data_IF_465116684491
#
_entry.id   IF_465116684491
#
_cell.length_a   1.000
_cell.length_b   1.000
_cell.length_c   1.000
_cell.angle_alpha   90.00
_cell.angle_beta   90.00
_cell.angle_gamma   90.00
#
_symmetry.space_group_name_H-M   'P 1'
#
loop_
_entity.id
_entity.type
_entity.pdbx_description
1 polymer ?
#
# COMPACT_ATOMS: atom_id res chain seq x y z
N UNK A 1 -2.10 16.12 -21.32
CA UNK A 1 -1.08 15.66 -22.12
C UNK A 1 -1.26 15.35 -20.75
N UNK A 2 -0.88 13.83 -20.07
CA UNK A 2 -0.26 13.50 -18.87
C UNK A 2 0.86 12.99 -18.94
N UNK A 3 1.89 13.03 -18.20
CA UNK A 3 3.26 12.81 -18.21
C UNK A 3 3.76 12.25 -17.13
N UNK A 4 4.34 10.94 -16.55
CA UNK A 4 5.16 10.30 -15.65
C UNK A 4 6.51 10.45 -15.54
N UNK A 5 7.08 11.04 -15.09
CA UNK A 5 8.63 11.49 -14.69
C UNK A 5 9.17 10.21 -13.75
N UNK A 6 10.09 9.81 -13.55
CA UNK A 6 10.74 8.53 -12.55
C UNK A 6 11.73 9.99 -12.01
N UNK A 7 11.59 9.89 -10.67
CA UNK A 7 12.84 10.02 -9.49
C UNK A 7 13.38 9.44 -9.59
N UNK A 8 15.20 9.28 -10.15
CA UNK A 8 16.23 8.77 -9.91
C UNK A 8 16.70 8.84 -8.78
N UNK A 9 17.27 8.13 -7.73
CA UNK A 9 18.33 9.08 -6.87
C UNK A 9 19.58 8.30 -6.89
N UNK A 10 20.25 9.21 -6.49
CA UNK A 10 21.38 8.86 -6.58
C UNK A 10 22.30 7.52 -5.85
N UNK A 11 21.77 7.62 -4.99
CA UNK A 11 22.52 5.73 -4.04
C UNK A 11 21.04 5.85 -3.40
N UNK A 12 21.25 4.29 -2.65
CA UNK A 12 20.29 3.80 -2.35
C UNK A 12 19.91 4.89 -0.96
N UNK A 13 19.12 4.62 -0.17
CA UNK A 13 18.83 4.96 0.82
C UNK A 13 19.23 3.64 2.21
N UNK A 14 19.44 4.55 3.35
CA UNK A 14 19.85 3.78 4.60
C UNK A 14 19.01 4.30 5.61
N UNK A 15 19.17 3.13 6.93
CA UNK A 15 18.72 3.79 8.23
C UNK A 15 19.52 4.88 8.94
N UNK A 16 20.57 4.76 8.32
CA UNK A 16 21.87 6.31 8.84
C UNK A 16 21.85 7.30 8.10
N UNK A 17 21.16 7.48 7.11
CA UNK A 17 20.81 8.75 6.08
C UNK A 17 19.36 9.24 6.73
N UNK A 18 18.81 8.87 7.83
CA UNK A 18 18.25 9.70 8.29
C UNK A 18 18.35 10.68 9.84
N UNK A 19 19.50 10.67 9.63
CA UNK A 19 20.16 11.79 10.71
C UNK A 19 21.09 12.82 9.71
N UNK A 20 21.27 12.54 8.69
CA UNK A 20 21.91 13.35 7.59
C UNK A 20 21.16 14.51 6.75
N UNK A 21 20.11 14.42 6.32
CA UNK A 21 18.85 15.14 5.88
C UNK A 21 17.43 14.86 5.88
N UNK A 22 16.49 15.58 5.78
CA UNK A 22 15.21 15.36 6.04
C UNK A 22 14.39 14.88 5.20
N UNK A 23 13.43 14.15 5.14
CA UNK A 23 12.60 13.54 4.04
C UNK A 23 12.79 14.16 2.48
N UNK A 24 12.06 15.65 3.08
CA UNK A 24 11.56 16.84 1.96
C UNK A 24 12.73 17.23 1.52
N UNK A 25 14.38 17.20 2.32
CA UNK A 25 15.45 18.20 1.57
C UNK A 25 15.66 17.00 0.92
N UNK A 26 15.95 15.58 1.18
CA UNK A 26 16.15 14.50 0.54
C UNK A 26 15.46 14.26 -0.98
N UNK A 27 14.34 14.14 -1.05
CA UNK A 27 13.50 14.55 -2.38
C UNK A 27 13.70 16.08 -3.04
N UNK A 28 13.66 16.95 -2.26
CA UNK A 28 14.09 18.26 -3.34
C UNK A 28 15.68 18.21 -3.52
N UNK A 29 16.27 17.77 -3.14
CA UNK A 29 18.06 17.34 -4.00
C UNK A 29 17.90 16.31 -4.75
N UNK A 30 17.21 15.07 -5.05
CA UNK A 30 16.97 14.46 -5.96
C UNK A 30 16.17 15.03 -6.52
N UNK A 31 15.26 15.61 -6.91
CA UNK A 31 14.57 16.46 -7.87
C UNK A 31 15.40 17.53 -8.70
N UNK A 32 16.19 17.69 -7.97
CA UNK A 32 17.14 18.79 -8.54
C UNK A 32 18.08 18.48 -9.15
N UNK A 33 19.03 17.25 -9.19
CA UNK A 33 19.61 16.16 -9.80
C UNK A 33 19.28 15.36 -10.88
N UNK A 34 17.92 15.31 -11.03
CA UNK A 34 17.09 14.57 -12.22
C UNK A 34 16.78 15.78 -12.92
N UNK A 35 17.13 17.29 -12.60
CA UNK A 35 16.76 18.16 -13.90
C UNK A 35 15.14 18.26 -13.98
N UNK A 36 14.33 17.91 -12.87
CA UNK A 36 13.28 18.13 -12.87
C UNK A 36 12.61 19.27 -12.59
N UNK A 37 11.82 19.77 -12.84
CA UNK A 37 10.79 21.12 -12.87
C UNK A 37 9.80 20.90 -12.65
N UNK A 38 9.19 21.80 -11.34
CA UNK A 38 7.78 21.60 -11.00
C UNK A 38 7.10 22.57 -12.06
N UNK A 39 5.60 22.20 -11.61
CA UNK A 39 4.80 22.99 -12.17
C UNK A 39 3.38 22.98 -11.36
N UNK A 40 2.80 23.91 -10.54
CA UNK A 40 1.10 23.87 -10.56
C UNK A 40 0.55 22.99 -10.86
N UNK A 41 -0.38 21.73 -9.53
CA UNK A 41 -0.83 20.78 -9.61
C UNK A 41 0.35 19.59 -10.35
N UNK A 42 0.82 19.41 -10.04
CA UNK A 42 2.22 18.08 -10.46
C UNK A 42 1.76 17.19 -8.91
N UNK A 43 1.95 16.02 -8.98
CA UNK A 43 1.54 15.22 -7.85
C UNK A 43 2.67 14.22 -7.87
N UNK A 44 3.58 14.31 -6.49
CA UNK A 44 4.95 13.65 -6.29
C UNK A 44 3.78 12.70 -5.61
N UNK A 45 4.64 11.10 -5.87
CA UNK A 45 4.16 10.12 -5.89
C UNK A 45 5.84 9.53 -4.88
N UNK A 46 5.53 8.60 -3.48
CA UNK A 46 6.71 8.54 -3.04
C UNK A 46 6.15 6.85 -2.14
N UNK A 47 7.19 6.11 -2.52
CA UNK A 47 6.81 4.78 -1.71
C UNK A 47 7.33 5.91 -0.15
N UNK A 48 6.43 4.75 0.54
CA UNK A 48 6.58 4.79 1.86
C UNK A 48 7.34 3.89 2.64
N UNK A 49 8.36 3.46 1.96
CA UNK A 49 9.82 2.51 2.27
C UNK A 49 10.84 3.80 2.33
N UNK A 50 11.22 4.70 1.60
CA UNK A 50 12.02 6.07 1.86
C UNK A 50 11.76 6.93 2.76
N UNK A 51 10.00 7.02 3.17
CA UNK A 51 9.65 7.83 4.24
C UNK A 51 10.14 7.31 5.52
N UNK A 52 9.71 5.76 5.33
CA UNK A 52 10.16 5.20 6.75
C UNK A 52 11.42 5.48 7.75
N UNK A 53 12.30 5.27 6.00
CA UNK A 53 13.94 5.25 6.36
C UNK A 53 14.23 6.61 6.71
N UNK A 54 14.01 7.97 6.00
CA UNK A 54 14.49 9.04 6.18
C UNK A 54 13.76 9.85 7.16
N UNK A 55 12.50 9.32 7.55
CA UNK A 55 12.00 9.67 9.01
C UNK A 55 12.34 8.64 10.34
N UNK A 56 13.28 7.82 10.23
CA UNK A 56 14.07 6.91 11.53
C UNK A 56 12.79 6.30 11.98
N UNK A 57 11.61 5.64 11.27
CA UNK A 57 11.45 4.56 11.53
C UNK A 57 11.31 3.17 11.32
N UNK A 58 12.68 2.96 11.05
CA UNK A 58 13.26 1.62 11.43
C UNK A 58 13.51 1.00 12.37
N UNK A 59 13.55 -0.15 12.15
CA UNK A 59 13.67 -1.15 13.55
C UNK A 59 14.66 -2.46 13.28
N UNK A 60 15.82 -2.28 14.36
CA UNK A 60 16.66 -3.31 14.55
C UNK A 60 16.04 -4.65 15.17
N UNK A 61 15.73 -5.95 14.14
CA UNK A 61 14.85 -6.91 14.63
C UNK A 61 15.35 -7.19 15.65
N UNK A 62 16.71 -7.81 15.81
CA UNK A 62 17.46 -8.26 17.04
C UNK A 62 17.42 -7.77 18.51
N UNK A 63 16.99 -6.33 18.37
CA UNK A 63 16.36 -5.51 19.61
C UNK A 63 15.16 -5.55 19.66
N UNK A 64 14.25 -6.23 19.25
CA UNK A 64 12.95 -6.66 19.71
C UNK A 64 13.03 -7.72 20.94
N UNK A 65 12.24 -7.48 21.64
CA UNK A 65 11.75 -8.60 22.75
C UNK A 65 10.65 -9.14 22.41
N UNK A 66 10.12 -10.49 22.21
CA UNK A 66 8.82 -11.21 21.83
C UNK A 66 8.15 -11.30 23.18
N UNK A 67 6.93 -11.18 23.77
CA UNK A 67 6.18 -11.59 24.65
C UNK A 67 6.19 -13.01 24.63
N UNK A 68 6.14 -13.18 25.79
CA UNK A 68 5.88 -15.43 26.08
C UNK A 68 4.59 -15.80 25.06
N UNK A 69 3.30 -14.87 24.59
CA UNK A 69 2.38 -15.21 24.17
C UNK A 69 2.85 -15.01 22.65
N UNK A 70 3.73 -13.82 22.54
CA UNK A 70 3.64 -13.94 20.69
C UNK A 70 4.90 -14.98 20.75
N UNK A 71 5.70 -15.47 21.33
CA UNK A 71 6.78 -16.82 21.47
C UNK A 71 6.01 -18.06 21.26
N UNK A 72 4.53 -17.96 22.01
CA UNK A 72 3.66 -19.18 21.92
C UNK A 72 2.99 -19.27 20.70
N UNK A 73 2.30 -18.12 20.05
CA UNK A 73 2.28 -17.98 18.88
C UNK A 73 2.94 -18.34 17.46
N UNK A 74 4.03 -17.54 17.81
CA UNK A 74 5.06 -17.54 16.59
C UNK A 74 5.74 -19.39 16.50
N UNK A 75 5.56 -20.01 18.02
CA UNK A 75 5.63 -21.61 17.63
C UNK A 75 4.50 -22.26 16.99
N UNK A 76 3.35 -21.94 17.57
CA UNK A 76 2.47 -22.76 16.83
C UNK A 76 1.81 -22.46 15.18
N UNK A 77 2.42 -21.37 14.73
CA UNK A 77 2.29 -21.05 13.36
C UNK A 77 3.60 -21.08 12.81
N UNK A 78 4.68 -21.90 13.12
CA UNK A 78 5.90 -21.52 12.53
C UNK A 78 6.72 -20.05 12.32
N UNK A 79 6.29 -19.44 12.46
CA UNK A 79 6.64 -17.92 12.24
C UNK A 79 7.77 -17.36 12.81
N UNK A 80 8.22 -15.85 12.47
CA UNK A 80 9.55 -15.29 13.69
C UNK A 80 9.07 -14.61 14.48
N UNK A 81 9.19 -15.03 15.72
CA UNK A 81 8.78 -14.31 16.65
C UNK A 81 9.01 -12.97 17.13
N UNK A 82 9.88 -12.50 16.24
CA UNK A 82 10.40 -10.51 16.72
C UNK A 82 9.97 -10.05 15.37
N UNK A 83 10.01 -10.66 13.99
CA UNK A 83 8.41 -9.93 13.28
C UNK A 83 6.98 -10.13 14.05
N UNK A 84 6.87 -11.11 14.36
CA UNK A 84 5.29 -11.42 14.82
C UNK A 84 5.05 -10.34 16.10
N UNK A 85 6.03 -10.57 16.97
CA UNK A 85 5.57 -9.22 18.01
C UNK A 85 5.56 -7.73 17.05
N UNK A 86 6.42 -7.48 16.27
CA UNK A 86 6.25 -6.15 16.07
C UNK A 86 5.10 -6.02 14.85
N UNK A 87 4.83 -7.06 14.27
CA UNK A 87 3.32 -7.22 13.31
C UNK A 87 1.85 -6.86 14.40
N UNK A 88 2.50 -7.10 15.89
CA UNK A 88 1.32 -6.78 16.90
C UNK A 88 1.87 -5.82 17.49
N UNK A 89 2.55 -4.70 17.41
CA UNK A 89 2.83 -3.20 17.61
C UNK A 89 1.89 -2.85 16.90
N UNK A 90 2.22 -2.85 15.21
CA UNK A 90 1.65 -2.07 14.01
C UNK A 90 0.37 -1.76 14.19
N UNK A 91 -0.14 -3.34 14.40
CA UNK A 91 -1.85 -3.29 13.86
C UNK A 91 -2.57 -4.56 14.19
N UNK A 92 -3.73 -4.83 13.89
CA UNK A 92 -4.96 -5.57 14.48
C UNK A 92 -4.70 -6.84 13.35
N UNK A 93 -4.36 -8.09 13.83
CA UNK A 93 -3.95 -9.19 12.93
C UNK A 93 -5.63 -9.53 12.76
N UNK A 94 -6.34 -9.39 11.63
CA UNK A 94 -7.64 -9.90 11.12
C UNK A 94 -7.81 -11.50 10.95
N UNK A 95 -6.58 -12.35 10.65
CA UNK A 95 -6.36 -13.27 10.12
C UNK A 95 -5.19 -13.57 9.78
N UNK A 96 -5.09 -15.34 9.56
CA UNK A 96 -3.48 -16.03 9.13
C UNK A 96 -3.85 -16.64 7.75
N UNK A 97 -2.94 -16.16 7.20
CA UNK A 97 -3.03 -17.07 5.47
C UNK A 97 -1.83 -18.23 5.58
N UNK A 98 -2.11 -19.29 5.52
CA UNK A 98 -1.24 -20.67 5.23
C UNK A 98 -0.52 -20.14 4.03
N UNK A 99 0.45 -19.82 4.08
CA UNK A 99 0.65 -19.16 2.58
C UNK A 99 1.55 -20.68 2.44
N UNK A 100 2.16 -21.05 3.17
CA UNK A 100 3.66 -22.67 3.28
C UNK A 100 2.71 -23.84 2.97
N UNK A 101 1.35 -23.62 3.17
CA UNK A 101 0.61 -24.59 2.82
C UNK A 101 -0.05 -24.49 1.21
N UNK A 102 -0.83 -23.32 1.10
CA UNK A 102 -1.24 -22.68 -0.18
C UNK A 102 0.28 -23.08 -1.30
N UNK A 103 1.61 -22.85 -0.88
CA UNK A 103 2.90 -22.52 -1.45
C UNK A 103 3.28 -24.58 -2.05
N UNK A 104 2.61 -25.41 -1.07
CA UNK A 104 2.94 -26.60 -1.10
C UNK A 104 1.84 -27.30 -2.61
N UNK A 105 0.98 -26.69 -3.01
CA UNK A 105 0.37 -26.85 -4.10
C UNK A 105 1.03 -26.72 -5.22
N UNK A 106 1.33 -27.88 -6.17
CA UNK A 106 1.99 -27.93 -7.16
C UNK A 106 1.50 -27.18 -8.79
N UNK A 107 0.61 -26.34 -8.43
CA UNK A 107 -0.02 -25.51 -9.46
C UNK A 107 0.28 -24.87 -8.86
N UNK A 108 -0.10 -23.99 -8.05
CA UNK A 108 0.78 -22.40 -7.60
C UNK A 108 2.12 -22.42 -7.48
N UNK A 109 3.00 -23.24 -6.94
CA UNK A 109 4.75 -23.97 -7.24
C UNK A 109 5.04 -23.40 -8.23
N UNK A 110 4.43 -24.24 -9.22
CA UNK A 110 4.72 -24.50 -10.57
C UNK A 110 4.69 -22.34 -11.47
N UNK A 111 3.33 -21.94 -11.08
CA UNK A 111 3.02 -20.59 -11.64
C UNK A 111 4.32 -19.42 -10.52
N UNK A 112 4.63 -19.32 -9.84
CA UNK A 112 5.65 -19.11 -9.45
C UNK A 112 7.30 -18.96 -10.09
N UNK A 113 7.15 -20.25 -10.33
CA UNK A 113 8.60 -20.97 -10.53
C UNK A 113 8.44 -19.95 -12.10
N UNK A 114 7.80 -20.40 -12.91
CA UNK A 114 7.38 -20.18 -14.72
C UNK A 114 8.11 -18.74 -14.61
N UNK A 115 7.28 -18.00 -13.37
CA UNK A 115 7.02 -16.44 -14.05
C UNK A 115 8.31 -15.63 -13.21
N UNK A 116 9.22 -16.61 -12.66
CA UNK A 116 10.46 -15.94 -12.06
C UNK A 116 11.75 -15.89 -12.94
N UNK A 117 12.68 -14.12 -12.48
CA UNK A 117 13.89 -14.39 -13.45
C UNK A 117 14.61 -15.00 -13.10
N UNK A 118 14.81 -15.88 -11.80
CA UNK A 118 15.69 -16.82 -10.86
C UNK A 118 15.05 -17.66 -10.73
N UNK A 119 14.86 -18.78 -10.89
CA UNK A 119 14.01 -20.19 -10.86
C UNK A 119 14.89 -20.67 -9.15
N UNK A 120 16.21 -20.55 -9.31
CA UNK A 120 16.81 -20.94 -8.09
C UNK A 120 16.90 -20.32 -6.97
N UNK A 121 16.98 -19.09 -7.16
CA UNK A 121 16.44 -17.88 -5.80
C UNK A 121 15.21 -18.30 -5.46
N UNK A 122 14.39 -18.26 -6.19
CA UNK A 122 12.86 -18.66 -6.38
C UNK A 122 12.74 -19.85 -4.96
N UNK A 123 13.45 -20.89 -5.79
CA UNK A 123 13.29 -22.18 -5.32
C UNK A 123 13.65 -21.85 -3.32
N UNK A 124 15.03 -21.67 -3.43
CA UNK A 124 15.74 -21.16 -2.01
C UNK A 124 14.75 -20.36 -1.27
N UNK A 125 14.20 -19.47 -1.79
CA UNK A 125 13.21 -18.63 -1.30
C UNK A 125 11.96 -19.21 -0.97
N UNK A 126 11.19 -20.38 -1.71
CA UNK A 126 10.25 -21.23 -1.38
C UNK A 126 10.32 -22.06 -0.41
N UNK A 127 11.60 -22.58 0.27
CA UNK A 127 12.32 -23.35 1.21
C UNK A 127 12.31 -22.34 2.45
N UNK A 128 13.07 -21.52 2.47
CA UNK A 128 13.47 -20.60 3.64
C UNK A 128 12.56 -19.87 3.73
N UNK A 129 11.19 -19.15 3.32
CA UNK A 129 10.97 -17.99 3.59
C UNK A 129 9.07 -17.70 3.64
N UNK A 130 8.37 -19.10 3.29
CA UNK A 130 7.02 -19.38 3.11
C UNK A 130 6.36 -19.93 4.59
N UNK A 131 6.15 -18.57 4.94
CA UNK A 131 6.00 -18.86 6.53
C UNK A 131 4.27 -18.34 6.44
N UNK A 132 3.52 -18.72 7.71
CA UNK A 132 2.00 -18.10 8.08
C UNK A 132 1.99 -16.82 7.86
N UNK A 133 1.16 -15.93 6.97
CA UNK A 133 1.50 -14.53 6.67
C UNK A 133 0.10 -14.08 7.64
N UNK A 134 0.25 -13.14 8.76
CA UNK A 134 -0.50 -12.52 9.13
C UNK A 134 -0.82 -11.31 8.29
N UNK A 135 -2.55 -11.06 8.32
CA UNK A 135 -3.25 -10.14 7.41
C UNK A 135 -3.31 -9.15 8.72
N UNK A 136 -3.38 -8.27 8.68
CA UNK A 136 -3.78 -7.05 9.42
C UNK A 136 -4.54 -6.03 8.80
N UNK A 137 -5.20 -5.17 9.49
CA UNK A 137 -5.71 -4.00 9.32
C UNK A 137 -5.04 -2.87 9.75
N UNK A 138 -4.67 -1.68 9.35
CA UNK A 138 -4.42 -0.50 9.50
C UNK A 138 -4.50 0.97 8.14
N UNK A 139 -4.60 1.87 8.55
CA UNK A 139 -4.61 3.09 7.56
C UNK A 139 -5.96 2.58 6.57
N UNK A 140 -7.07 2.31 6.90
CA UNK A 140 -8.15 2.35 6.43
C UNK A 140 -8.22 1.03 6.03
N UNK A 141 -6.77 0.43 5.19
CA UNK A 141 -6.22 -1.07 4.27
C UNK A 141 -6.02 -2.35 5.06
N UNK A 142 -5.70 -3.63 4.74
CA UNK A 142 -5.75 -4.57 4.87
C UNK A 142 -4.11 -4.89 4.14
N UNK A 143 -3.29 -5.13 5.21
CA UNK A 143 -1.68 -5.65 4.84
C UNK A 143 -1.36 -7.04 5.22
N UNK A 144 -0.48 -7.62 4.56
CA UNK A 144 0.40 -8.37 5.18
C UNK A 144 1.44 -7.92 5.76
N UNK A 145 1.59 -8.63 7.34
CA UNK A 145 2.61 -8.53 8.16
C UNK A 145 2.86 -6.83 8.51
N UNK A 146 1.70 -6.48 8.39
CA UNK A 146 1.32 -5.31 8.84
C UNK A 146 1.89 -3.80 8.50
N UNK A 147 2.43 -4.27 6.87
CA UNK A 147 3.12 -3.57 5.87
C UNK A 147 4.49 -3.32 6.40
N UNK A 148 5.08 -4.12 7.13
CA UNK A 148 6.51 -4.38 7.81
C UNK A 148 7.03 -4.73 6.29
N UNK A 149 8.38 -4.15 5.98
CA UNK A 149 9.02 -4.47 4.85
C UNK A 149 10.44 -4.77 5.57
N UNK A 150 10.96 -5.99 5.11
CA UNK A 150 12.22 -6.18 4.88
C UNK A 150 13.48 -6.19 3.59
N UNK A 151 12.20 -6.05 2.48
CA UNK A 151 13.44 -5.88 1.56
C UNK A 151 13.74 -4.52 1.52
N UNK A 152 14.96 -4.72 0.27
CA UNK A 152 15.99 -3.44 -0.09
C UNK A 152 15.99 -2.47 0.73
N UNK A 153 16.71 -2.96 2.06
CA UNK A 153 16.82 -2.52 3.43
C UNK A 153 17.93 -3.37 3.45
N UNK A 154 19.19 -2.39 4.49
CA UNK A 154 20.01 -3.67 4.76
C UNK A 154 19.80 -4.38 6.00
N UNK A 155 20.67 -5.33 5.93
CA UNK A 155 20.41 -6.75 7.20
C UNK A 155 20.21 -6.24 8.76
N UNK A 156 19.45 -7.16 8.68
CA UNK A 156 18.82 -6.87 10.27
C UNK A 156 17.85 -5.91 10.64
N UNK A 157 17.53 -4.80 9.77
CA UNK A 157 16.23 -3.93 9.94
C UNK A 157 14.86 -4.31 8.87
N UNK A 158 14.68 -3.79 9.91
CA UNK A 158 12.99 -3.62 9.14
C UNK A 158 12.26 -2.31 9.12
N UNK A 159 11.18 -1.82 8.00
CA UNK A 159 10.62 -0.73 7.90
C UNK A 159 9.14 -1.54 7.99
N UNK A 160 8.58 -0.86 8.58
CA UNK A 160 7.36 -0.37 9.48
C UNK A 160 6.23 0.54 8.25
N UNK A 161 5.26 0.63 8.13
CA UNK A 161 4.81 1.62 7.65
C UNK A 161 5.38 2.85 8.66
N UNK A 162 5.47 4.53 7.80
CA UNK A 162 4.95 5.75 8.49
C UNK A 162 3.94 5.58 9.60
N UNK A 163 4.50 6.42 10.63
CA UNK A 163 3.11 6.44 11.89
C UNK A 163 1.76 7.16 11.17
N UNK A 164 2.40 8.41 10.76
CA UNK A 164 1.38 9.24 9.90
C UNK A 164 1.62 9.66 8.41
N UNK A 165 1.51 8.84 7.16
CA UNK A 165 2.06 9.34 5.97
C UNK A 165 1.36 10.65 5.46
N UNK A 166 -0.31 10.93 6.06
CA UNK A 166 -0.46 12.12 5.58
C UNK A 166 -0.18 13.37 5.99
N UNK A 167 0.58 13.22 7.30
CA UNK A 167 1.81 14.24 7.67
C UNK A 167 2.83 14.19 7.10
N UNK A 168 3.27 13.20 6.73
CA UNK A 168 4.43 13.34 6.01
C UNK A 168 4.35 13.52 4.55
N UNK A 169 3.08 13.46 3.85
CA UNK A 169 2.54 13.81 2.77
C UNK A 169 2.55 15.57 2.71
N UNK A 170 1.86 15.91 3.54
CA UNK A 170 2.01 17.55 3.66
C UNK A 170 3.05 18.16 4.16
N UNK A 171 3.71 17.79 4.92
CA UNK A 171 5.52 17.93 5.29
C UNK A 171 6.31 18.33 3.74
N UNK A 172 6.05 17.45 3.15
CA UNK A 172 6.98 17.75 1.66
C UNK A 172 6.03 18.73 0.59
N UNK A 173 4.52 18.63 0.86
CA UNK A 173 3.65 19.68 0.26
C UNK A 173 4.31 21.11 0.50
N UNK A 174 4.26 21.37 2.04
CA UNK A 174 4.56 22.43 2.54
C UNK A 174 6.18 22.85 2.71
N UNK A 175 6.72 22.05 2.39
CA UNK A 175 8.46 22.07 2.23
C UNK A 175 8.45 22.28 0.29
N UNK A 176 7.91 21.79 -0.34
CA UNK A 176 8.12 22.21 -1.81
C UNK A 176 7.80 23.54 -2.16
N UNK A 177 6.18 23.68 -1.10
CA UNK A 177 5.62 25.24 -1.71
C UNK A 177 6.67 26.15 -1.53
N UNK A 178 7.20 26.40 -0.49
CA UNK A 178 8.61 26.97 -0.10
C UNK A 178 9.84 26.60 -0.72
N UNK A 179 10.39 25.99 -0.75
CA UNK A 179 11.87 25.78 -2.03
C UNK A 179 11.17 26.02 -3.30
N UNK A 180 10.48 25.52 -4.11
CA UNK A 180 9.98 25.82 -5.42
C UNK A 180 8.98 26.55 -6.06
N UNK A 181 8.33 27.63 -4.99
CA UNK A 181 7.11 28.34 -5.18
C UNK A 181 6.26 27.66 -5.89
N UNK A 182 5.95 25.86 -5.85
CA UNK A 182 4.99 25.25 -6.59
C UNK A 182 3.74 24.98 -5.58
N UNK A 183 2.32 24.50 -5.77
CA UNK A 183 1.40 23.80 -5.30
C UNK A 183 1.33 22.99 -5.95
N UNK A 184 1.75 21.92 -4.89
CA UNK A 184 1.69 20.20 -5.88
C UNK A 184 0.83 19.68 -5.27
N UNK A 185 0.37 18.31 -5.33
CA UNK A 185 -0.15 16.77 -4.31
C UNK A 185 0.93 16.05 -4.09
N UNK A 186 1.08 15.34 -3.08
CA UNK A 186 1.61 14.49 -2.28
C UNK A 186 0.98 13.03 -2.00
N UNK A 187 1.52 12.07 -2.65
CA UNK A 187 0.89 10.58 -2.87
C UNK A 187 1.83 9.78 -1.81
N UNK A 188 1.73 9.19 -0.65
CA UNK A 188 2.52 7.88 -0.14
C UNK A 188 1.55 7.00 -0.80
N UNK A 189 2.90 6.15 -1.30
CA UNK A 189 2.25 4.65 -1.68
C UNK A 189 2.64 3.75 -0.90
N UNK A 190 2.28 2.25 -0.91
CA UNK A 190 2.79 0.91 -0.28
C UNK A 190 2.41 -0.09 -1.38
N UNK A 191 3.35 -1.01 -1.56
CA UNK A 191 2.50 -2.45 -2.08
C UNK A 191 1.69 -3.19 -1.88
N UNK A 192 0.13 -3.22 -1.82
CA UNK A 192 -0.35 -4.15 -1.65
C UNK A 192 -0.95 -5.41 -2.51
N UNK A 193 -0.79 -6.66 -2.33
CA UNK A 193 -1.47 -8.02 -3.02
C UNK A 193 -2.74 -7.85 -3.00
N UNK A 194 -3.09 -7.86 -4.23
CA UNK A 194 -4.54 -7.82 -5.21
C UNK A 194 -5.57 -9.00 -4.50
N UNK A 195 -6.56 -9.06 -4.43
CA UNK A 195 -7.29 -10.11 -3.88
C UNK A 195 -7.68 -10.90 -5.20
N UNK A 196 -7.66 -11.96 -5.35
CA UNK A 196 -8.27 -12.90 -6.50
C UNK A 196 -7.30 -12.41 -7.97
N UNK A 197 -6.64 -12.00 -7.70
CA UNK A 197 -5.33 -11.67 -8.66
C UNK A 197 -3.95 -12.33 -8.22
N UNK A 198 -3.03 -12.49 -9.62
CA UNK A 198 -1.89 -13.28 -8.87
C UNK A 198 -1.09 -11.75 -9.18
N UNK A 199 -0.18 -11.19 -8.05
CA UNK A 199 0.76 -9.79 -7.89
C UNK A 199 0.42 -8.96 -7.18
N UNK A 200 1.39 -7.83 -7.15
CA UNK A 200 0.43 -6.46 -6.34
C UNK A 200 0.50 -5.66 -7.30
N UNK A 201 -0.31 -4.72 -6.28
CA UNK A 201 -0.15 -3.11 -7.13
C UNK A 201 0.46 -1.74 -5.76
N UNK A 202 1.13 -0.97 -6.37
CA UNK A 202 0.91 0.37 -5.29
C UNK A 202 -0.30 0.60 -4.82
N UNK A 203 -0.98 1.21 -3.70
CA UNK A 203 -2.03 2.35 -3.25
C UNK A 203 -1.46 2.98 -2.85
N UNK A 204 -2.26 3.77 -2.56
CA UNK A 204 -2.09 5.25 -1.85
C UNK A 204 -2.53 4.84 -0.08
N UNK A 205 -1.34 5.16 0.83
CA UNK A 205 -1.75 5.00 2.26
C UNK A 205 -1.88 6.46 2.82
N UNK A 206 -1.48 7.44 2.26
CA UNK A 206 -1.81 8.70 2.85
C UNK A 206 -1.73 9.59 1.55
N UNK A 207 -1.99 11.07 1.77
CA UNK A 207 -1.48 11.85 0.85
C UNK A 207 -2.46 13.39 1.26
N UNK A 208 -1.68 14.27 0.54
CA UNK A 208 -2.27 15.97 0.48
C UNK A 208 -2.26 16.50 -0.45
N UNK A 209 -3.22 18.13 -0.03
CA UNK A 209 -3.74 18.46 -1.75
C UNK A 209 -4.24 17.97 -2.59
N UNK A 210 -4.53 16.61 -2.60
CA UNK A 210 -5.58 16.09 -3.25
C UNK A 210 -6.53 15.08 -2.85
N UNK A 211 -7.90 15.06 -3.28
CA UNK A 211 -9.08 14.94 -2.54
C UNK A 211 -8.64 13.41 -2.73
N UNK A 212 -9.23 12.38 -2.23
CA UNK A 212 -9.00 11.00 -2.57
C UNK A 212 -9.75 10.42 -3.80
N UNK A 213 -11.04 10.69 -3.45
CA UNK A 213 -11.82 10.02 -5.11
C UNK A 213 -12.50 11.30 -5.85
N UNK A 214 -12.84 11.14 -6.81
CA UNK A 214 -13.56 11.66 -7.47
C UNK A 214 -14.76 12.07 -6.82
N UNK A 215 -15.57 13.38 -7.29
CA UNK A 215 -17.06 13.47 -6.56
C UNK A 215 -17.57 13.43 -7.74
N UNK A 216 -18.19 12.49 -8.35
CA UNK A 216 -18.93 11.84 -8.99
C UNK A 216 -20.13 10.25 -8.77
N UNK A 217 -20.76 10.76 -7.61
CA UNK A 217 -21.53 9.30 -6.83
C UNK A 217 -22.97 9.78 -7.68
N UNK A 218 -23.20 10.62 -8.36
CA UNK A 218 -24.54 10.81 -8.89
C UNK A 218 -24.38 11.88 -9.99
N UNK A 219 -24.65 11.70 -10.99
CA UNK A 219 -24.23 12.58 -12.46
C UNK A 219 -25.26 12.17 -13.96
N UNK A 220 -25.50 13.24 -15.00
CA UNK A 220 -25.78 12.77 -16.11
C UNK A 220 -25.00 11.38 -16.68
N UNK A 221 -25.68 10.66 -17.63
CA UNK A 221 -25.15 9.77 -17.97
C UNK A 221 -25.59 9.77 -19.81
N UNK A 222 -24.53 10.00 -20.32
CA UNK A 222 -24.97 9.92 -21.94
C UNK A 222 -26.08 9.67 -22.69
N UNK A 223 -26.57 9.02 -22.07
CA UNK A 223 -28.20 8.71 -22.81
C UNK A 223 -29.29 9.06 -21.38
N UNK A 224 -29.00 9.32 -20.42
CA UNK A 224 -30.25 9.69 -19.38
C UNK A 224 -29.68 10.59 -18.18
N UNK A 225 -30.34 11.40 -17.65
CA UNK A 225 -30.51 12.09 -16.59
C UNK A 225 -30.33 12.15 -15.69
N UNK A 226 -29.51 10.82 -14.89
CA UNK A 226 -29.49 10.48 -13.66
C UNK A 226 -28.49 8.83 -14.17
N UNK A 227 -27.70 8.70 -13.39
CA UNK A 227 -26.72 7.52 -13.09
C UNK A 227 -26.19 7.63 -11.77
N UNK A 228 -26.18 6.24 -10.87
CA UNK A 228 -25.76 6.10 -9.40
C UNK A 228 -24.11 5.88 -9.68
N UNK A 229 -23.56 6.04 -8.90
CA UNK A 229 -22.18 5.76 -9.02
C UNK A 229 -20.95 6.22 -9.91
N UNK A 230 -19.98 6.63 -10.36
CA UNK A 230 -18.84 6.86 -10.88
C UNK A 230 -17.80 7.61 -9.54
N UNK A 231 -17.89 7.59 -8.79
CA UNK A 231 -16.54 7.98 -7.98
C UNK A 231 -15.71 6.62 -7.95
N UNK A 232 -14.08 7.47 -8.47
CA UNK A 232 -13.16 6.49 -8.57
C UNK A 232 -12.24 6.97 -7.27
N UNK A 233 -11.56 5.70 -7.27
CA UNK A 233 -10.43 6.08 -6.13
C UNK A 233 -8.99 6.54 -6.29
N UNK A 234 -9.28 8.09 -6.78
CA UNK A 234 -8.40 8.80 -7.82
C UNK A 234 -6.79 8.36 -7.39
N UNK A 235 -6.05 8.56 -6.05
CA UNK A 235 -5.02 8.43 -5.23
C UNK A 235 -4.56 6.92 -5.69
N UNK A 236 -5.54 5.91 -5.35
CA UNK A 236 -4.84 4.64 -5.99
C UNK A 236 -4.69 4.32 -7.34
N UNK A 237 -5.35 4.96 -8.24
CA UNK A 237 -5.37 4.78 -9.68
C UNK A 237 -4.02 5.37 -10.03
N UNK A 238 -3.44 6.64 -9.66
CA UNK A 238 -2.63 7.25 -9.45
C UNK A 238 -1.46 6.48 -8.65
N UNK A 239 -1.16 6.05 -7.87
CA UNK A 239 -0.17 4.81 -7.51
C UNK A 239 -0.11 3.79 -7.87
N UNK A 240 -0.56 2.87 -8.69
CA UNK A 240 -0.96 2.05 -9.16
C UNK A 240 0.13 2.38 -10.40
N UNK A 241 -0.54 3.80 -11.78
CA UNK A 241 0.74 3.83 -12.61
C UNK A 241 2.22 4.07 -11.67
N UNK A 242 2.32 5.08 -10.94
CA UNK A 242 3.88 5.49 -10.17
C UNK A 242 4.71 4.30 -10.01
N UNK A 243 3.89 3.29 -8.95
CA UNK A 243 4.60 1.84 -8.89
C UNK A 243 4.77 0.99 -9.78
N UNK A 244 4.33 1.18 -10.99
CA UNK A 244 4.58 0.64 -12.28
C UNK A 244 5.88 1.01 -12.29
N UNK A 245 6.25 2.37 -12.37
CA UNK A 245 6.95 3.12 -12.80
C UNK A 245 8.36 3.10 -11.85
N UNK A 246 8.19 2.85 -10.52
CA UNK A 246 9.07 2.66 -9.46
C UNK A 246 9.60 1.59 -9.84
N UNK A 247 8.98 0.33 -10.10
CA UNK A 247 9.51 -0.99 -9.55
C UNK A 247 9.69 -1.49 -8.33
N UNK A 248 9.78 -2.79 -8.10
CA UNK A 248 10.21 -3.39 -6.93
C UNK A 248 11.39 -3.84 -6.88
N UNK A 249 12.43 -3.17 -7.27
CA UNK A 249 13.45 -4.12 -7.30
C UNK A 249 14.76 -3.13 -7.47
N UNK A 250 15.57 -3.31 -8.18
CA UNK A 250 16.64 -2.27 -7.78
C UNK A 250 17.19 -1.07 -8.59
N UNK A 251 15.61 -0.53 -8.81
CA UNK A 251 15.42 0.53 -10.28
C UNK A 251 16.54 1.86 -9.11
N UNK A 252 16.37 2.03 -8.22
CA UNK A 252 16.24 3.56 -7.07
C UNK A 252 15.72 4.39 -7.95
N UNK A 253 14.43 4.42 -7.89
CA UNK A 253 13.40 4.85 -8.26
C UNK A 253 12.33 5.21 -7.67
N UNK A 254 12.54 5.74 -5.97
CA UNK A 254 11.46 5.45 -5.20
C UNK A 254 10.09 6.56 -4.78
N UNK A 255 10.53 7.69 -6.28
CA UNK A 255 9.52 8.42 -6.26
C UNK A 255 8.98 8.66 -7.62
N UNK A 256 8.10 9.56 -8.07
CA UNK A 256 7.47 9.84 -9.66
C UNK A 256 6.72 11.21 -9.55
N UNK A 257 7.44 11.81 -10.18
CA UNK A 257 5.98 13.22 -10.73
C UNK A 257 5.11 13.14 -12.23
N UNK A 258 4.07 12.66 -11.30
CA UNK A 258 2.99 13.10 -12.68
C UNK A 258 2.69 14.24 -13.04
N UNK A 259 2.83 14.67 -13.93
CA UNK A 259 1.89 16.12 -14.57
C UNK A 259 0.76 15.84 -15.41
N UNK A 260 -0.09 17.14 -15.57
CA UNK A 260 -1.20 17.17 -16.55
C UNK A 260 -2.01 16.20 -16.19
N UNK A 261 -2.46 15.51 -14.69
CA UNK A 261 -3.43 14.85 -14.21
C UNK A 261 -4.32 15.87 -13.66
N UNK A 262 -5.80 15.64 -13.71
CA UNK A 262 -7.08 16.74 -13.23
C UNK A 262 -6.78 15.82 -12.25
N UNK A 263 -7.57 16.62 -10.95
CA UNK A 263 -7.68 16.38 -9.61
C UNK A 263 -8.24 17.46 -8.82
N UNK A 264 -9.30 17.25 -7.75
CA UNK A 264 -9.66 18.29 -6.94
C UNK A 264 -9.11 18.30 -5.85
N UNK A 265 -8.74 19.40 -5.51
CA UNK A 265 -7.62 20.58 -4.55
C UNK A 265 -8.34 19.99 -3.08
N UNK A 266 -7.52 19.47 -2.59
CA UNK A 266 -8.05 19.55 -1.11
C UNK A 266 -7.30 19.79 0.23
N UNK A 267 -7.82 20.76 0.60
CA UNK A 267 -7.42 21.33 2.08
C UNK A 267 -7.44 20.66 3.18
N UNK A 268 -6.46 19.68 3.06
CA UNK A 268 -5.81 18.66 4.29
C UNK A 268 -5.29 18.84 6.08
N UNK A 269 -6.00 18.82 6.53
CA UNK A 269 -4.87 19.18 7.87
C UNK A 269 -3.73 18.37 8.35
N UNK A 270 -3.28 17.05 7.33
CA UNK A 270 -2.44 16.12 7.53
C UNK A 270 -2.63 15.15 7.93
N UNK A 271 -3.95 14.63 8.92
CA UNK A 271 -4.33 13.52 10.09
C UNK A 271 -5.08 12.85 8.52
N UNK A 272 -4.03 11.41 8.59
CA UNK A 272 -4.82 10.58 8.06
C UNK A 272 -6.36 9.60 8.40
N UNK A 273 -6.95 10.06 9.67
CA UNK A 273 -8.29 9.81 9.82
C UNK A 273 -8.99 10.45 8.69
N UNK A 274 -8.48 11.76 8.42
CA UNK A 274 -9.29 12.32 7.72
C UNK A 274 -9.19 11.57 6.22
N UNK A 275 -8.47 11.02 5.76
CA UNK A 275 -8.37 10.25 4.60
C UNK A 275 -8.89 9.25 4.80
N UNK A 276 -8.82 8.04 5.74
CA UNK A 276 -9.39 7.02 5.93
C UNK A 276 -11.12 7.19 5.81
N UNK A 277 -11.54 8.14 6.15
CA UNK A 277 -12.87 8.88 6.61
C UNK A 277 -13.67 8.60 4.94
N UNK A 278 -12.65 8.98 4.06
CA UNK A 278 -13.23 9.13 2.74
C UNK A 278 -13.19 8.12 1.75
N UNK A 279 -12.19 7.48 2.17
CA UNK A 279 -11.85 5.69 1.55
C UNK A 279 -12.89 4.48 1.89
N UNK A 280 -12.97 4.73 3.30
CA UNK A 280 -12.87 3.75 4.23
C UNK A 280 -14.52 3.97 5.23
N UNK A 281 -15.23 2.66 4.62
CA UNK A 281 -16.57 2.75 6.00
C UNK A 281 -16.18 2.34 7.14
N UNK A 282 -17.04 2.80 8.33
CA UNK A 282 -16.60 2.13 9.41
C UNK A 282 -16.93 0.75 9.97
N UNK A 283 -15.96 0.36 10.76
CA UNK A 283 -15.69 -0.98 11.19
C UNK A 283 -17.42 -1.63 11.73
N UNK A 284 -17.91 -1.02 11.90
CA UNK A 284 -19.89 -1.43 12.61
C UNK A 284 -20.16 -1.87 11.08
N UNK A 285 -20.13 -0.77 10.23
CA UNK A 285 -20.98 -0.60 9.14
C UNK A 285 -20.67 -1.70 8.38
N UNK A 286 -19.40 -1.59 7.99
CA UNK A 286 -18.49 -3.09 7.01
C UNK A 286 -18.62 -4.67 8.09
N UNK A 287 -19.00 -4.61 9.11
CA UNK A 287 -19.21 -5.92 10.06
C UNK A 287 -20.55 -6.42 9.67
N UNK A 288 -21.94 -5.12 9.76
CA UNK A 288 -22.96 -5.18 9.71
C UNK A 288 -23.39 -5.73 8.40
N UNK A 289 -22.82 -4.73 7.07
CA UNK A 289 -23.10 -5.56 5.72
C UNK A 289 -22.77 -6.74 5.36
N UNK A 290 -21.44 -7.41 6.03
CA UNK A 290 -21.23 -8.40 5.40
C UNK A 290 -21.76 -9.29 6.08
N UNK A 291 -22.67 -9.33 7.27
CA UNK A 291 -23.55 -10.12 7.81
C UNK A 291 -24.78 -10.34 7.04
N UNK A 292 -25.39 -9.01 6.07
CA UNK A 292 -26.31 -8.79 5.53
C UNK A 292 -26.04 -9.63 4.25
N UNK A 293 -25.14 -9.56 3.86
CA UNK A 293 -24.59 -10.24 2.39
C UNK A 293 -24.72 -11.39 2.36
N UNK A 294 -23.84 -12.29 3.74
CA UNK A 294 -23.76 -13.31 3.69
C UNK A 294 -25.64 -13.74 3.84
N UNK A 295 -26.81 -13.39 4.58
CA UNK A 295 -27.42 -13.63 4.83
C UNK A 295 -28.48 -13.80 3.82
N UNK A 296 -28.58 -12.24 2.43
CA UNK A 296 -29.37 -13.02 1.52
C UNK A 296 -28.65 -13.48 0.26
N UNK A 297 -27.22 -13.87 0.70
CA UNK A 297 -26.46 -14.98 -0.74
C UNK A 297 -27.00 -16.57 0.10
N UNK A 298 -27.13 -16.79 0.84
CA UNK A 298 -27.64 -17.59 1.30
C UNK A 298 -29.44 -17.96 0.98
N UNK A 299 -30.22 -17.07 1.49
CA UNK A 299 -31.66 -16.99 0.91
C UNK A 299 -31.33 -16.94 -0.35
N UNK A 300 -31.04 -16.18 -1.30
CA UNK A 300 -30.98 -16.20 -2.38
C UNK A 300 -30.41 -17.69 -3.20
N UNK A 301 -29.59 -18.05 -2.68
CA UNK A 301 -29.33 -19.59 -3.57
C UNK A 301 -29.85 -20.55 -3.08
N UNK A 302 -30.45 -20.45 -1.75
CA UNK A 302 -31.54 -21.07 -1.73
C UNK A 302 -32.50 -21.23 -2.72
N UNK A 303 -33.17 -19.99 -2.86
CA UNK A 303 -34.36 -20.38 -3.51
C UNK A 303 -34.38 -20.27 -4.79
N UNK A 304 -32.80 -20.08 -5.04
CA UNK A 304 -32.17 -20.51 -6.57
C UNK A 304 -32.46 -21.73 -6.83
N UNK A 305 -31.71 -22.60 -6.32
CA UNK A 305 -32.22 -24.25 -5.83
C UNK A 305 -33.44 -24.23 -6.14
N UNK A 306 -33.81 -23.81 -5.49
CA UNK A 306 -35.51 -24.81 -5.16
C UNK A 306 -36.07 -24.41 -6.40
N UNK A 307 -36.36 -23.13 -7.01
CA UNK A 307 -36.99 -22.96 -8.52
C UNK A 307 -36.32 -23.34 -9.52
N UNK A 308 -34.90 -23.80 -10.14
CA UNK A 308 -34.69 -24.51 -11.25
C UNK A 308 -34.01 -25.69 -11.40
N UNK A 309 -34.59 -26.53 -9.73
CA UNK A 309 -35.28 -28.07 -9.65
C UNK A 309 -36.07 -28.35 -9.88
N UNK A 310 -36.53 -27.60 -10.59
CA UNK A 310 -37.92 -28.09 -11.28
C UNK A 310 -37.59 -27.96 -13.13
N UNK A 311 -36.41 -27.05 -13.54
CA UNK A 311 -36.08 -27.12 -14.85
C UNK A 311 -35.20 -28.12 -15.27
N UNK A 312 -35.79 -28.89 -16.64
CA UNK A 312 -34.56 -30.20 -16.62
C UNK A 312 -33.49 -29.59 -17.51
N UNK A 313 -32.86 -29.05 -17.30
CA UNK A 313 -31.83 -27.87 -17.88
C UNK A 313 -30.91 -27.24 -16.86
#
# INVERSE_FOLDING_TARGET
MVKIIPIRFSKPVVPSDASDSSLEQRLAEELKKNDITLENKDILVVTSKIVSLLEGNTVDISSIKPRKRIKFLARLFSMDPQRLELVFREGKVLGIVPLRKIMNDRFIRNFYLKHSRNINATQEMLKKNFINVPMTSRLGLIFDNAGIDGSNIPDGFLAPLPENPCLSAKKIKDHFKNVFNKEIAVIITDTLSVLNRTGALDVCIGCSGIYPITINESGPDLFKPNKFGGNMVTVDAVAAIAGAVMGGNTQLTPAVILKGFEYESWNDNGDCKEYQNVISFPTRSKIRAGFYTVLNTILFKTIQFLLFLKSGK
#
